data_IF_515931347658
#
_entry.id   IF_515931347658
#
_cell.length_a   1.000
_cell.length_b   1.000
_cell.length_c   1.000
_cell.angle_alpha   90.00
_cell.angle_beta   90.00
_cell.angle_gamma   90.00
#
_symmetry.space_group_name_H-M   'P 1'
#
loop_
_entity.id
_entity.type
_entity.pdbx_description
1 polymer ?
#
# COMPACT_ATOMS: atom_id res chain seq x y z
N UNK A 1 -27.68 8.45 40.45
CA UNK A 1 -26.22 8.49 40.63
C UNK A 1 -25.81 7.13 39.21
N UNK A 2 -24.77 8.02 38.21
CA UNK A 2 -24.72 6.84 36.69
C UNK A 2 -24.07 6.02 36.90
N UNK A 3 -23.92 4.51 36.42
CA UNK A 3 -23.16 3.63 36.04
C UNK A 3 -22.88 3.46 35.19
N UNK A 4 -21.98 4.12 34.30
CA UNK A 4 -20.96 3.80 33.11
C UNK A 4 -20.08 2.70 33.36
N UNK A 5 -20.56 1.63 33.02
CA UNK A 5 -19.48 0.74 32.64
C UNK A 5 -19.39 0.18 31.32
N UNK A 6 -17.80 0.51 31.06
CA UNK A 6 -17.38 0.50 29.47
C UNK A 6 -16.82 -0.92 30.10
N UNK A 7 -18.23 -2.13 29.31
CA UNK A 7 -17.90 -3.37 29.40
C UNK A 7 -17.13 -3.52 28.10
N UNK A 8 -15.87 -4.16 28.84
CA UNK A 8 -14.79 -4.67 27.62
C UNK A 8 -15.29 -5.49 26.70
N UNK A 9 -15.75 -5.19 25.64
CA UNK A 9 -16.44 -5.87 24.83
C UNK A 9 -15.40 -6.65 23.87
N UNK A 10 -14.76 -7.53 23.75
CA UNK A 10 -13.94 -8.46 23.35
C UNK A 10 -14.21 -8.24 21.80
N UNK A 11 -14.86 -8.21 21.42
CA UNK A 11 -15.73 -8.00 19.86
C UNK A 11 -14.98 -7.01 19.34
N UNK A 12 -15.66 -5.44 19.80
CA UNK A 12 -14.71 -4.17 19.66
C UNK A 12 -13.58 -3.77 19.69
N UNK A 13 -12.95 -4.23 21.13
CA UNK A 13 -11.30 -4.62 20.80
C UNK A 13 -10.53 -5.73 19.86
N UNK A 14 -11.24 -6.05 19.31
CA UNK A 14 -10.52 -6.88 18.31
C UNK A 14 -10.80 -6.45 16.90
N UNK A 15 -12.08 -5.69 16.43
CA UNK A 15 -12.45 -5.27 15.25
C UNK A 15 -11.37 -3.84 15.26
N UNK A 16 -11.44 -3.31 16.52
CA UNK A 16 -10.19 -1.72 16.35
C UNK A 16 -8.87 -2.13 15.53
N UNK A 17 -8.52 -3.17 16.69
CA UNK A 17 -7.16 -3.94 16.28
C UNK A 17 -6.94 -4.54 14.63
N UNK A 18 -7.93 -4.99 14.33
CA UNK A 18 -7.79 -5.34 12.69
C UNK A 18 -8.10 -3.75 11.77
N UNK A 19 -8.79 -2.88 12.59
CA UNK A 19 -8.82 -1.78 11.26
C UNK A 19 -6.95 -0.79 11.97
N UNK A 20 -7.14 -0.81 12.95
CA UNK A 20 -5.41 -0.65 13.10
C UNK A 20 -4.23 -1.41 11.89
N UNK A 21 -4.27 -2.82 12.39
CA UNK A 21 -3.35 -3.37 11.22
C UNK A 21 -3.74 -3.12 9.58
N UNK A 22 -4.61 -2.85 9.46
CA UNK A 22 -5.05 -2.71 7.99
C UNK A 22 -4.49 -1.21 7.69
N UNK A 23 -4.72 -0.23 8.67
CA UNK A 23 -4.45 1.05 8.21
C UNK A 23 -2.56 0.85 8.04
N UNK A 24 -2.00 0.75 9.15
CA UNK A 24 -0.71 0.00 9.29
C UNK A 24 -0.06 -0.44 8.08
N UNK A 25 -0.82 -1.89 7.90
CA UNK A 25 -0.13 -2.35 6.54
C UNK A 25 -0.25 -1.43 5.17
N UNK A 26 -1.31 -0.81 5.21
CA UNK A 26 -1.69 0.35 3.90
C UNK A 26 -0.70 1.43 3.78
N UNK A 27 -0.18 1.75 4.66
CA UNK A 27 0.83 2.82 5.31
C UNK A 27 1.86 2.58 5.17
N UNK A 28 2.74 1.23 5.69
CA UNK A 28 4.19 0.47 5.25
C UNK A 28 3.96 0.32 3.73
N UNK A 29 3.14 -0.33 2.85
CA UNK A 29 2.65 -0.31 1.77
C UNK A 29 3.41 0.79 0.76
N UNK A 30 2.48 1.78 0.92
CA UNK A 30 2.57 2.86 0.68
C UNK A 30 3.86 3.49 0.69
N UNK A 31 4.42 3.90 1.88
CA UNK A 31 6.01 4.07 2.19
C UNK A 31 6.56 3.44 1.56
N UNK A 32 6.71 2.37 1.19
CA UNK A 32 7.21 1.38 0.18
C UNK A 32 7.24 1.89 -1.48
N UNK A 33 6.01 1.83 -1.54
CA UNK A 33 5.64 2.40 -2.61
C UNK A 33 6.07 3.02 -3.43
N UNK A 34 5.79 4.62 -2.83
CA UNK A 34 6.26 5.71 -2.65
C UNK A 34 8.17 6.34 -2.52
N UNK A 35 8.83 5.59 -1.97
CA UNK A 35 9.89 5.36 -1.91
C UNK A 35 10.83 5.37 -2.99
N UNK A 36 11.59 6.87 -3.19
CA UNK A 36 12.63 6.90 -4.30
C UNK A 36 14.01 5.82 -4.20
N UNK A 37 13.90 5.16 -3.22
CA UNK A 37 15.22 4.23 -2.46
C UNK A 37 14.99 3.00 -3.11
N UNK A 38 13.59 2.47 -3.05
CA UNK A 38 13.46 1.11 -3.53
C UNK A 38 12.50 1.14 -5.01
N UNK A 39 13.10 0.49 -5.74
CA UNK A 39 12.06 0.55 -7.45
C UNK A 39 11.55 -0.97 -7.39
N UNK A 40 10.31 -0.34 -7.90
CA UNK A 40 9.01 -1.64 -7.66
C UNK A 40 8.53 -1.56 -9.30
N UNK A 41 8.96 -2.44 -10.01
CA UNK A 41 7.61 -2.74 -11.32
C UNK A 41 7.39 -4.68 -10.95
N UNK A 42 6.11 -4.35 -11.30
CA UNK A 42 5.38 -5.12 -11.44
C UNK A 42 4.21 -5.51 -13.30
N UNK A 43 4.28 -6.60 -13.68
CA UNK A 43 3.46 -7.02 -14.86
C UNK A 43 2.54 -7.63 -14.73
N UNK A 44 1.74 -7.40 -15.69
CA UNK A 44 0.55 -9.06 -15.85
C UNK A 44 1.15 -9.65 -16.69
N UNK A 45 0.60 -11.08 -16.95
CA UNK A 45 1.28 -12.32 -17.35
C UNK A 45 1.31 -12.02 -18.87
N UNK A 46 0.96 -11.22 -19.61
CA UNK A 46 1.70 -10.42 -21.00
C UNK A 46 2.66 -9.54 -20.87
N UNK A 47 3.19 -9.43 -19.96
CA UNK A 47 4.33 -8.40 -19.37
C UNK A 47 4.31 -6.98 -19.97
N UNK A 48 2.81 -6.74 -19.42
CA UNK A 48 2.65 -5.33 -19.54
C UNK A 48 2.61 -4.55 -18.56
N UNK A 49 3.23 -3.44 -17.85
CA UNK A 49 4.02 -3.04 -17.03
C UNK A 49 2.41 -2.30 -15.76
N UNK A 50 1.71 -2.66 -14.94
CA UNK A 50 0.67 -2.54 -14.40
C UNK A 50 1.21 -1.53 -13.05
N UNK A 51 2.78 -1.94 -12.48
CA UNK A 51 3.01 -1.18 -11.51
C UNK A 51 4.56 -0.08 -11.81
N UNK A 52 4.53 0.76 -11.59
CA UNK A 52 5.76 1.62 -11.86
C UNK A 52 5.94 2.76 -11.11
N UNK A 53 6.77 2.90 -9.70
CA UNK A 53 7.04 3.88 -8.77
C UNK A 53 8.02 4.43 -8.91
N UNK A 54 8.19 5.73 -8.01
CA UNK A 54 9.23 6.61 -8.32
C UNK A 54 10.78 6.44 -8.27
N UNK A 55 10.64 5.11 -7.60
CA UNK A 55 12.34 4.58 -7.50
C UNK A 55 12.56 4.15 -8.51
N UNK A 56 11.63 3.39 -9.27
CA UNK A 56 11.99 2.77 -11.26
C UNK A 56 11.51 3.83 -11.72
N UNK A 57 11.26 4.73 -11.75
CA UNK A 57 11.37 6.01 -12.78
C UNK A 57 12.75 6.38 -12.62
N UNK A 58 13.18 7.00 -11.49
CA UNK A 58 14.76 7.24 -10.85
C UNK A 58 15.77 6.08 -11.39
N UNK A 59 15.46 5.17 -11.01
CA UNK A 59 16.84 3.42 -11.69
C UNK A 59 16.87 3.98 -12.76
N UNK A 60 15.44 3.83 -13.78
CA UNK A 60 15.51 3.46 -15.10
C UNK A 60 15.49 4.84 -16.01
N UNK A 61 15.06 5.90 -15.41
CA UNK A 61 14.92 7.18 -16.45
C UNK A 61 13.62 7.26 -17.55
N UNK A 62 12.36 6.49 -16.96
CA UNK A 62 11.11 6.46 -17.88
C UNK A 62 11.08 7.02 -16.46
N UNK A 63 9.45 7.50 -16.81
CA UNK A 63 8.71 7.98 -15.73
C UNK A 63 6.86 6.98 -16.17
N UNK A 64 6.71 6.91 -15.14
CA UNK A 64 5.51 5.71 -15.17
C UNK A 64 4.14 5.56 -16.74
N UNK A 65 3.87 7.35 -16.78
CA UNK A 65 3.15 8.10 -17.46
C UNK A 65 3.83 7.07 -19.02
N UNK A 66 5.03 7.35 -19.83
CA UNK A 66 5.56 6.51 -20.53
C UNK A 66 5.63 4.85 -20.81
N UNK A 67 5.71 4.03 -19.69
CA UNK A 67 5.72 2.91 -19.70
C UNK A 67 4.49 2.04 -19.11
N UNK A 68 3.55 2.46 -17.95
CA UNK A 68 2.20 1.59 -17.25
C UNK A 68 1.41 1.78 -18.96
N UNK A 69 1.23 0.85 -19.36
CA UNK A 69 -0.10 0.10 -20.03
C UNK A 69 0.43 0.00 -21.35
N UNK A 70 2.17 0.13 -21.63
CA UNK A 70 2.18 -0.41 -23.13
C UNK A 70 3.01 -1.82 -23.09
N UNK A 71 3.13 -2.04 -23.72
CA UNK A 71 2.77 -3.60 -24.83
C UNK A 71 4.38 -3.62 -25.23
N UNK A 72 5.58 -3.87 -25.01
CA UNK A 72 6.78 -3.94 -25.87
C UNK A 72 6.55 -4.97 -26.65
#
# INVERSE_FOLDING_TARGET
>A
MPKTAYDGDPAGVMEFRRQEALLQAGALQSAIFNSANFSSIATDAKGVIQIFNVGAERMLGYTAAEVMNKIT
#
